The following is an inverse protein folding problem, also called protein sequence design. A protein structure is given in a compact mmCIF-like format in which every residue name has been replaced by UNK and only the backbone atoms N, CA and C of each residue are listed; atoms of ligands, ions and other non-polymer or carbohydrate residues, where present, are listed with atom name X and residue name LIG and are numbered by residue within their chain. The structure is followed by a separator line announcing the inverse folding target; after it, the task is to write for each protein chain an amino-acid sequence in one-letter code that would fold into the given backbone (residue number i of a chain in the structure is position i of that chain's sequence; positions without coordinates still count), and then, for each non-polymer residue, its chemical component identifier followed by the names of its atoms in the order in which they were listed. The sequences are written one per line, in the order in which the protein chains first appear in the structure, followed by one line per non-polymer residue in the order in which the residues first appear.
data_IF_271958122770
#
_entry.id   IF_271958122770
#
_cell.length_a   1.000
_cell.length_b   1.000
_cell.length_c   1.000
_cell.angle_alpha   90.00
_cell.angle_beta   90.00
_cell.angle_gamma   90.00
#
_symmetry.space_group_name_H-M   'P 1'
#
loop_
_entity.id
_entity.type
_entity.pdbx_description
1 polymer ?
#
# COMPACT_ATOMS: atom_id res chain seq x y z
N UNK A 1 4.17 2.27 9.79
CA UNK A 1 3.52 1.67 9.96
C UNK A 1 3.33 0.19 10.51
N UNK A 2 3.11 -0.25 11.76
CA UNK A 2 2.93 -1.52 12.23
C UNK A 2 1.53 -2.49 12.52
N UNK A 3 1.54 -3.60 12.24
CA UNK A 3 0.55 -4.05 12.11
C UNK A 3 0.12 -4.50 13.67
N UNK A 4 -1.43 -4.11 13.73
CA UNK A 4 -2.42 -4.31 15.26
C UNK A 4 -1.67 -3.07 15.93
N UNK A 5 -1.38 -1.83 15.18
CA UNK A 5 -1.19 -0.67 15.60
C UNK A 5 -2.25 0.08 14.98
N UNK A 6 -3.33 0.97 15.78
CA UNK A 6 -4.35 2.00 15.47
C UNK A 6 -3.92 3.01 15.42
N UNK A 7 -4.69 3.41 14.29
CA UNK A 7 -4.46 4.87 14.03
C UNK A 7 -4.92 5.80 14.93
N UNK A 8 -4.21 7.38 15.59
CA UNK A 8 -4.89 8.41 16.09
C UNK A 8 -6.14 8.77 16.02
N UNK A 9 -7.08 9.05 16.05
CA UNK A 9 -7.92 10.49 15.79
C UNK A 9 -8.86 11.28 16.61
N UNK A 10 -8.75 12.56 16.01
CA UNK A 10 -9.73 13.20 16.87
C UNK A 10 -11.24 13.80 16.15
N UNK A 11 -11.46 13.30 15.02
CA UNK A 11 -12.71 13.28 14.44
C UNK A 11 -12.92 11.93 13.82
N UNK A 12 -12.37 11.54 12.99
CA UNK A 12 -12.55 9.79 12.43
C UNK A 12 -12.36 8.80 13.91
N UNK A 13 -13.03 7.95 13.92
CA UNK A 13 -12.58 6.49 14.61
C UNK A 13 -11.08 5.82 14.44
N UNK A 14 -10.53 5.67 15.44
CA UNK A 14 -9.37 5.12 14.80
C UNK A 14 -9.32 3.58 13.93
N UNK A 15 -8.40 3.37 13.47
CA UNK A 15 -8.43 2.62 12.12
C UNK A 15 -7.08 1.77 12.15
N UNK A 16 -7.01 0.36 11.69
CA UNK A 16 -5.58 0.06 11.67
C UNK A 16 -4.92 0.83 10.98
N UNK A 17 -3.96 0.76 11.19
CA UNK A 17 -2.29 1.19 10.43
C UNK A 17 -2.04 1.09 9.62
N UNK A 18 -1.92 -0.62 9.41
CA UNK A 18 -1.64 -0.95 8.29
C UNK A 18 -2.58 -2.65 8.14
N UNK A 19 -2.76 -2.58 6.62
CA UNK A 19 -4.11 -2.89 6.04
C UNK A 19 -3.41 -3.70 4.90
N UNK A 20 -3.41 -5.09 4.24
CA UNK A 20 -3.07 -5.33 3.23
C UNK A 20 -4.63 -5.68 2.86
N UNK A 21 -5.56 -5.18 1.81
CA UNK A 21 -6.53 -4.45 0.95
C UNK A 21 -6.95 -5.48 0.37
N UNK A 22 -6.40 -6.58 -0.63
CA UNK A 22 -5.95 -6.68 -1.75
C UNK A 22 -4.62 -7.46 -2.05
N UNK A 23 -4.92 -8.13 -3.29
CA UNK A 23 -3.79 -9.14 -4.06
C UNK A 23 -3.52 -10.40 -3.48
N UNK A 24 -3.04 -11.48 -4.41
CA UNK A 24 -2.82 -12.97 -4.19
C UNK A 24 -1.66 -13.53 -2.96
N UNK A 25 -1.77 -12.27 -2.38
CA UNK A 25 -0.40 -12.60 -2.04
C UNK A 25 -0.95 -11.64 -0.17
N UNK A 26 -1.47 -11.65 -0.08
CA UNK A 26 -1.98 -10.89 1.35
C UNK A 26 -2.21 -11.92 2.25
N UNK A 27 -2.01 -13.28 2.26
CA UNK A 27 -1.69 -13.88 3.40
C UNK A 27 -0.33 -14.02 3.91
N UNK A 28 0.34 -13.33 3.33
CA UNK A 28 2.01 -13.01 3.68
C UNK A 28 1.71 -11.99 4.86
N UNK A 29 2.41 -12.33 5.67
CA UNK A 29 2.63 -11.77 7.14
C UNK A 29 3.77 -10.53 6.58
N UNK A 30 3.06 -9.00 7.07
CA UNK A 30 4.09 -8.02 6.91
C UNK A 30 3.82 -7.41 7.85
N UNK A 31 4.85 -7.04 8.96
CA UNK A 31 4.45 -6.93 10.17
C UNK A 31 5.15 -4.89 10.07
N UNK A 32 5.88 -4.79 9.53
CA UNK A 32 5.94 -3.24 10.01
C UNK A 32 6.18 -2.86 8.20
N UNK A 33 6.21 -1.21 7.79
CA UNK A 33 6.03 -1.14 6.83
C UNK A 33 6.52 0.60 6.90
N UNK A 34 7.78 0.96 6.41
CA UNK A 34 7.89 2.40 6.41
C UNK A 34 7.98 3.20 5.10
N UNK A 35 7.22 4.15 5.19
CA UNK A 35 7.02 5.01 3.84
C UNK A 35 7.94 6.50 4.20
N UNK A 36 8.11 7.40 3.40
CA UNK A 36 8.98 8.25 3.10
C UNK A 36 8.09 8.90 1.95
N UNK A 37 7.49 10.43 2.27
CA UNK A 37 7.26 11.37 1.10
C UNK A 37 8.46 11.79 0.46
N UNK A 38 8.57 11.45 -0.53
CA UNK A 38 9.78 11.94 -1.93
C UNK A 38 9.09 12.73 -2.95
N UNK A 39 8.15 13.71 -2.67
CA UNK A 39 7.93 14.80 -2.77
C UNK A 39 6.56 14.89 -3.40
N UNK A 40 6.21 15.82 -4.64
CA UNK A 40 4.75 15.72 -5.16
C UNK A 40 4.74 15.43 -6.31
N UNK A 41 3.89 14.73 -7.28
CA UNK A 41 3.63 15.07 -8.45
C UNK A 41 3.25 15.84 -9.49
N UNK A 42 3.30 16.30 -10.70
CA UNK A 42 2.81 17.45 -11.38
C UNK A 42 1.50 17.72 -11.23
N UNK A 43 0.40 16.78 -10.54
CA UNK A 43 -0.87 17.05 -9.77
C UNK A 43 -1.06 17.54 -8.70
N UNK A 44 -0.03 17.81 -7.99
CA UNK A 44 0.65 18.14 -6.43
C UNK A 44 -0.19 17.40 -5.57
N UNK A 45 0.19 16.17 -5.47
CA UNK A 45 -0.20 15.30 -4.37
C UNK A 45 0.81 14.67 -4.30
N UNK A 46 1.25 14.19 -2.59
CA UNK A 46 2.29 13.67 -2.14
C UNK A 46 2.83 12.24 -3.06
N UNK A 47 3.57 12.00 -3.31
CA UNK A 47 4.32 10.59 -3.31
C UNK A 47 4.93 10.23 -2.65
N UNK A 48 4.80 8.91 -2.14
CA UNK A 48 4.62 7.76 -1.07
C UNK A 48 6.42 6.65 -1.38
N UNK A 49 7.23 6.51 -1.30
CA UNK A 49 8.06 5.48 -1.33
C UNK A 49 8.00 4.73 0.02
N UNK A 50 7.19 3.26 0.30
CA UNK A 50 7.08 2.66 1.16
C UNK A 50 7.78 1.68 0.92
N UNK A 51 8.91 0.91 2.24
CA UNK A 51 9.69 -0.16 2.30
C UNK A 51 9.26 -1.23 3.37
N UNK A 52 9.92 -2.47 3.17
CA UNK A 52 9.12 -3.23 4.19
C UNK A 52 10.12 -4.57 3.58
N UNK A 53 10.32 -5.65 4.72
CA UNK A 53 11.25 -6.71 4.80
C UNK A 53 10.19 -7.69 4.04
N UNK A 54 10.13 -7.65 2.62
CA UNK A 54 9.42 -8.78 1.56
C UNK A 54 10.56 -9.74 1.11
N UNK A 55 9.98 -10.61 1.39
CA UNK A 55 10.72 -12.10 0.55
C UNK A 55 11.46 -11.68 -0.86
N UNK A 56 11.96 -12.03 -1.78
CA UNK A 56 12.32 -11.59 -2.96
C UNK A 56 11.10 -12.10 -4.08
N UNK A 57 10.09 -13.55 -3.58
CA UNK A 57 8.99 -13.59 -4.67
C UNK A 57 7.57 -12.56 -3.97
N UNK A 58 7.93 -11.90 -3.08
CA UNK A 58 6.59 -9.87 -3.15
C UNK A 58 7.16 -9.24 -2.91
N UNK A 59 6.11 -8.52 -3.98
CA UNK A 59 6.62 -7.07 -4.17
C UNK A 59 4.76 -6.50 -3.59
N UNK A 60 4.83 -5.28 -3.24
CA UNK A 60 3.41 -4.23 -3.12
C UNK A 60 3.27 -4.01 -4.22
N UNK A 61 2.32 -4.08 -4.68
CA UNK A 61 0.94 -3.30 -5.85
C UNK A 61 0.83 -2.01 -5.27
N UNK A 62 -0.35 -1.75 -4.83
CA UNK A 62 -0.92 -0.28 -4.69
C UNK A 62 -0.63 0.05 -3.14
N UNK A 63 -0.50 1.47 -3.08
CA UNK A 63 0.11 1.68 -1.92
C UNK A 63 -0.66 3.08 -1.44
N UNK A 64 -1.80 3.31 -0.42
CA UNK A 64 -2.27 4.61 -0.19
C UNK A 64 -2.57 4.62 1.45
N UNK A 65 -1.27 5.68 1.60
CA UNK A 65 -1.08 6.38 2.47
C UNK A 65 -2.06 7.39 3.28
N UNK A 66 -3.20 7.52 3.88
CA UNK A 66 -4.31 8.25 4.50
C UNK A 66 -3.97 8.39 5.59
N UNK A 67 -4.11 9.95 5.96
CA UNK A 67 -4.29 11.11 7.15
C UNK A 67 -4.76 11.72 7.44
N UNK A 68 -5.82 11.39 8.74
CA UNK A 68 -6.51 12.98 9.28
C UNK A 68 -5.89 14.14 8.88
N UNK A 69 -6.17 15.17 8.40
CA UNK A 69 -5.92 16.88 8.47
C UNK A 69 -6.19 16.97 9.96
N UNK A 70 -5.09 18.38 10.24
CA UNK A 70 -5.44 18.68 11.19
C UNK A 70 -6.72 19.28 11.67
N UNK A 71 -7.01 20.52 11.17
CA UNK A 71 -8.35 21.27 11.13
C UNK A 71 -9.72 20.49 10.32
N UNK A 72 -9.65 20.14 9.04
CA UNK A 72 -10.12 19.33 8.16
C UNK A 72 -9.55 18.57 7.43
N UNK A 73 -10.21 18.18 6.45
CA UNK A 73 -10.45 17.04 5.49
C UNK A 73 -8.81 17.26 4.30
N UNK A 74 -8.75 18.60 3.80
CA UNK A 74 -8.23 19.71 3.36
C UNK A 74 -6.71 20.09 3.39
N UNK A 75 -7.07 19.77 4.94
CA UNK A 75 -5.66 20.57 5.53
C UNK A 75 -4.42 19.86 5.10
N UNK A 76 -3.04 20.97 4.80
CA UNK A 76 -1.80 20.68 4.72
C UNK A 76 -1.10 19.65 5.85
N UNK A 77 -1.58 20.54 6.89
CA UNK A 77 -1.33 19.99 7.91
C UNK A 77 -1.63 18.70 8.42
N UNK A 78 -1.32 17.41 8.92
CA UNK A 78 -2.26 15.84 8.99
C UNK A 78 -1.46 15.90 10.88
N UNK A 79 -2.81 15.27 11.49
CA UNK A 79 -2.72 14.86 12.80
C UNK A 79 -1.33 13.68 13.33
N UNK A 80 -1.28 14.37 14.14
CA UNK A 80 0.11 13.03 14.36
C UNK A 80 -0.43 11.67 14.72
N UNK A 81 0.33 10.91 14.39
CA UNK A 81 -0.26 9.04 14.16
C UNK A 81 -1.67 8.96 13.75
N UNK A 82 -2.09 9.56 12.68
CA UNK A 82 -3.17 9.37 12.14
C UNK A 82 -3.09 8.72 11.01
N UNK A 83 -2.42 8.22 10.80
CA UNK A 83 -1.47 8.02 9.15
C UNK A 83 -2.12 6.66 9.23
N UNK A 84 -2.61 5.69 8.28
CA UNK A 84 -2.41 4.41 8.05
C UNK A 84 -2.59 4.48 6.49
N UNK A 85 -2.02 3.08 6.26
CA UNK A 85 -1.34 2.61 5.28
C UNK A 85 -2.00 1.35 4.20
N UNK A 86 -3.38 1.63 3.66
CA UNK A 86 -3.49 0.24 2.71
C UNK A 86 -2.55 0.21 1.98
N UNK A 87 -2.61 -1.10 1.59
CA UNK A 87 -1.31 -1.62 0.74
C UNK A 87 -2.22 -3.07 -0.25
N UNK A 88 -1.48 -3.57 -1.49
CA UNK A 88 -1.87 -4.55 -1.67
C UNK A 88 -0.16 -5.84 -2.11
N UNK A 89 -0.62 -6.86 -2.22
CA UNK A 89 0.49 -7.56 -2.46
C UNK A 89 0.23 -8.83 -3.58
N UNK A 90 1.61 -9.05 -4.33
CA UNK A 90 1.78 -9.92 -5.32
C UNK A 90 3.06 -10.74 -5.41
N UNK A 91 3.04 -11.91 -5.81
CA UNK A 91 4.00 -12.57 -6.07
C UNK A 91 5.13 -11.60 -7.62
N UNK A 92 5.98 -11.47 -6.74
CA UNK A 92 6.92 -11.26 -8.07
C UNK A 92 6.91 -12.71 -9.36
N UNK A 93 6.56 -12.65 -10.44
CA UNK A 93 6.60 -13.05 -11.45
C UNK A 93 5.76 -14.48 -11.80
N UNK A 94 4.10 -14.05 -11.29
CA UNK A 94 3.41 -14.72 -12.05
C UNK A 94 3.07 -13.91 -13.33
N UNK A 95 3.99 -14.15 -14.63
CA UNK A 95 3.69 -14.10 -15.79
C UNK A 95 2.51 -14.96 -16.08
N UNK A 96 1.33 -14.46 -16.25
CA UNK A 96 0.19 -15.09 -16.82
C UNK A 96 1.08 -16.03 -18.09
N UNK A 97 1.39 -17.41 -18.02
CA UNK A 97 1.39 -18.26 -19.11
C UNK A 97 -0.43 -18.27 -19.20
N UNK A 98 -0.76 -17.57 -20.08
CA UNK A 98 -1.81 -17.83 -21.06
C UNK A 98 -1.83 -18.75 -21.97
N UNK A 99 -2.01 -20.12 -21.04
CA UNK A 99 -1.82 -21.53 -21.77
C UNK A 99 -3.34 -21.05 -22.89
N UNK A 100 -2.61 -20.32 -24.50
CA UNK A 100 -3.57 -20.75 -25.08
C UNK A 100 -2.80 -19.66 -26.43
N UNK A 101 -2.13 -20.36 -27.22
CA UNK A 101 -1.50 -20.20 -28.72
C UNK A 101 0.05 -21.18 -28.56
N UNK A 102 -0.14 -22.35 -28.41
CA UNK A 102 0.68 -23.05 -28.71
C UNK A 102 -0.18 -24.06 -29.11
N UNK A 103 -0.90 -23.83 -30.71
CA UNK A 103 -1.30 -24.81 -31.49
C UNK A 103 -2.41 -24.51 -32.75
N UNK A 104 -2.00 -23.69 -33.45
CA UNK A 104 -2.51 -23.61 -34.78
C UNK A 104 -1.64 -23.09 -35.71
N UNK A 105 -1.08 -24.21 -36.38
CA UNK A 105 -0.39 -24.08 -37.76
C UNK A 105 0.36 -24.31 -38.74
N UNK A 106 1.74 -24.84 -37.91
CA UNK A 106 2.51 -25.19 -38.92
C UNK A 106 1.56 -25.65 -40.33
N UNK A 107 1.13 -25.42 -41.62
CA UNK A 107 1.02 -25.98 -42.43
C UNK A 107 1.19 -24.65 -44.31
#
# INVERSE_FOLDING_TARGET
FRKGEFTTGRRSSPVPKLVCTHGEACDFRVDEVTCKNVGDNDFGEVQWKCTANLGTGIKFGDLQVTCEGYRDRNDRLKLRGSCGLEYSLHYRGAGRRSSSDADADAR
#
